data_IF_425197784549
#
_entry.id   IF_425197784549
#
_cell.length_a   1.000
_cell.length_b   1.000
_cell.length_c   1.000
_cell.angle_alpha   90.00
_cell.angle_beta   90.00
_cell.angle_gamma   90.00
#
_symmetry.space_group_name_H-M   'P 1'
#
loop_
_entity.id
_entity.type
_entity.pdbx_description
1 polymer ?
#
# COMPACT_ATOMS: atom_id res chain seq x y z
N UNK A 1 -34.14 -67.47 -17.59
CA UNK A 1 -33.84 -66.26 -17.89
C UNK A 1 -33.86 -65.19 -16.21
N UNK A 2 -32.61 -65.04 -15.86
CA UNK A 2 -32.34 -64.09 -14.75
C UNK A 2 -32.57 -62.91 -15.04
N UNK A 3 -33.48 -61.87 -14.67
CA UNK A 3 -33.59 -60.68 -15.26
C UNK A 3 -32.79 -59.98 -13.99
N UNK A 4 -31.54 -59.11 -14.18
CA UNK A 4 -30.69 -58.62 -13.38
C UNK A 4 -31.28 -57.27 -13.41
N UNK A 5 -31.86 -56.96 -12.51
CA UNK A 5 -32.43 -55.50 -12.26
C UNK A 5 -31.11 -54.35 -11.57
N UNK A 6 -31.21 -53.52 -12.29
CA UNK A 6 -29.96 -52.76 -11.58
C UNK A 6 -30.21 -52.24 -10.81
N UNK A 7 -29.34 -52.42 -9.65
CA UNK A 7 -29.77 -51.30 -8.41
C UNK A 7 -29.25 -49.91 -9.01
N UNK A 8 -30.27 -49.48 -8.66
CA UNK A 8 -30.84 -47.51 -8.47
C UNK A 8 -30.53 -47.25 -7.23
N UNK A 9 -29.73 -46.27 -7.08
CA UNK A 9 -29.74 -45.82 -5.88
C UNK A 9 -29.32 -43.98 -5.90
N UNK A 10 -30.64 -43.37 -5.33
CA UNK A 10 -31.02 -41.86 -5.24
C UNK A 10 -30.61 -41.34 -4.07
N UNK A 11 -29.31 -40.76 -4.57
CA UNK A 11 -28.66 -39.71 -3.62
C UNK A 11 -29.13 -38.01 -3.75
N UNK A 12 -29.51 -37.69 -2.44
CA UNK A 12 -29.12 -36.24 -2.51
C UNK A 12 -27.95 -35.75 -2.65
N UNK A 13 -27.76 -34.87 -3.56
CA UNK A 13 -26.42 -33.60 -3.86
C UNK A 13 -27.44 -32.48 -3.95
N UNK A 14 -25.93 -31.77 -3.92
CA UNK A 14 -25.85 -30.30 -3.85
C UNK A 14 -24.93 -29.57 -4.67
N UNK A 15 -25.58 -28.93 -5.18
CA UNK A 15 -24.66 -27.84 -6.48
C UNK A 15 -23.58 -27.40 -5.84
N UNK A 16 -22.73 -26.83 -5.86
CA UNK A 16 -21.88 -25.54 -4.88
C UNK A 16 -20.48 -25.36 -6.30
N UNK A 17 -20.53 -24.12 -5.84
CA UNK A 17 -19.25 -23.07 -6.79
C UNK A 17 -18.38 -23.94 -6.19
N UNK A 18 -17.31 -24.51 -7.73
CA UNK A 18 -15.87 -24.80 -7.15
C UNK A 18 -14.75 -24.06 -6.49
N UNK A 19 -14.70 -24.40 -5.30
CA UNK A 19 -13.72 -23.60 -4.25
C UNK A 19 -12.38 -22.92 -4.98
N UNK A 20 -12.18 -23.46 -5.90
CA UNK A 20 -10.61 -22.75 -6.67
C UNK A 20 -11.15 -22.32 -7.86
N UNK A 21 -12.49 -21.46 -7.76
CA UNK A 21 -13.24 -20.67 -8.82
C UNK A 21 -13.63 -19.11 -8.02
N UNK A 22 -13.65 -19.53 -6.59
CA UNK A 22 -14.88 -18.66 -5.67
C UNK A 22 -13.38 -17.54 -4.83
N UNK A 23 -13.51 -16.08 -4.61
CA UNK A 23 -12.55 -15.53 -4.29
C UNK A 23 -13.20 -14.68 -2.87
N UNK A 24 -13.12 -14.77 -2.14
CA UNK A 24 -13.58 -13.73 -1.04
C UNK A 24 -12.33 -12.19 -1.08
N UNK A 25 -13.49 -11.15 -1.44
CA UNK A 25 -12.61 -10.19 -1.52
C UNK A 25 -12.33 -9.19 0.09
N UNK A 26 -11.37 -8.78 0.68
CA UNK A 26 -11.92 -8.27 2.27
C UNK A 26 -10.36 -6.68 1.36
N UNK A 27 -11.17 -5.88 1.81
CA UNK A 27 -10.66 -4.21 1.95
C UNK A 27 -9.29 -4.54 2.71
N UNK A 28 -7.79 -4.06 1.86
CA UNK A 28 -7.10 -4.26 1.98
C UNK A 28 -6.57 -3.59 2.94
N UNK A 29 -6.71 -1.69 3.93
CA UNK A 29 -7.24 -1.24 4.73
C UNK A 29 -8.59 -0.79 5.66
N UNK A 30 -8.46 -0.63 6.90
CA UNK A 30 -9.82 0.01 7.77
C UNK A 30 -10.04 1.26 7.10
N UNK A 31 -10.97 1.69 6.86
CA UNK A 31 -11.78 2.74 6.49
C UNK A 31 -13.18 3.13 5.78
N UNK A 32 -13.41 3.65 5.68
CA UNK A 32 -15.21 4.48 5.66
C UNK A 32 -15.02 4.09 4.11
N UNK A 33 -16.43 3.02 3.80
CA UNK A 33 -17.30 2.97 2.43
C UNK A 33 -17.57 4.08 1.63
N UNK A 34 -17.26 4.70 0.98
CA UNK A 34 -17.71 5.68 -0.20
C UNK A 34 -18.53 5.27 -1.51
N UNK A 35 -18.19 4.44 -1.90
CA UNK A 35 -19.73 3.94 -2.66
C UNK A 35 -19.11 1.98 -3.13
N UNK A 36 -20.31 1.93 -3.34
CA UNK A 36 -20.24 0.57 -3.64
C UNK A 36 -20.22 0.27 -5.43
N UNK A 37 -19.82 -0.06 -6.14
CA UNK A 37 -20.17 0.13 -7.72
C UNK A 37 -20.29 -0.61 -8.37
N UNK A 38 -20.91 -2.03 -7.77
CA UNK A 38 -21.40 -3.68 -7.80
C UNK A 38 -22.56 -3.96 -7.34
N UNK A 39 -23.87 -4.23 -7.55
CA UNK A 39 -24.69 -5.52 -7.03
C UNK A 39 -24.60 -6.59 -7.10
N UNK A 40 -25.37 -7.48 -5.98
CA UNK A 40 -25.64 -8.54 -6.12
C UNK A 40 -25.94 -9.57 -7.19
N UNK A 41 -25.54 -10.10 -8.30
CA UNK A 41 -25.54 -10.88 -9.12
C UNK A 41 -25.16 -10.17 -10.72
N UNK A 42 -24.39 -9.27 -10.14
CA UNK A 42 -23.66 -8.13 -11.86
C UNK A 42 -22.56 -9.57 -11.97
N UNK A 43 -22.41 -9.22 -13.38
CA UNK A 43 -21.23 -9.73 -13.87
C UNK A 43 -19.94 -9.15 -14.03
N UNK A 44 -18.50 -9.21 -12.89
CA UNK A 44 -17.78 -8.59 -12.50
C UNK A 44 -16.49 -9.10 -13.71
N UNK A 45 -15.73 -8.35 -14.07
CA UNK A 45 -14.17 -8.84 -14.59
C UNK A 45 -12.83 -8.21 -13.68
N UNK A 46 -12.00 -9.20 -13.92
CA UNK A 46 -11.08 -8.94 -12.64
C UNK A 46 -10.38 -7.35 -13.52
N UNK A 47 -9.86 -6.66 -12.51
CA UNK A 47 -9.39 -5.24 -12.11
C UNK A 47 -10.67 -4.39 -12.20
N UNK A 48 -12.31 -4.97 -12.58
CA UNK A 48 -12.91 -4.20 -12.37
C UNK A 48 -13.12 -3.36 -10.65
N UNK A 49 -13.04 -1.78 -10.20
CA UNK A 49 -13.69 -1.72 -9.10
C UNK A 49 -14.96 -2.27 -8.48
N UNK A 50 -14.87 -2.78 -7.43
CA UNK A 50 -16.28 -3.05 -6.37
C UNK A 50 -16.40 -1.98 -5.63
N UNK A 51 -15.59 -1.62 -4.55
CA UNK A 51 -15.82 -0.33 -3.67
C UNK A 51 -14.73 0.61 -3.56
N UNK A 52 -15.27 1.79 -3.40
CA UNK A 52 -14.31 2.67 -2.93
C UNK A 52 -14.41 3.15 -1.27
N UNK A 53 -13.13 2.92 -0.87
CA UNK A 53 -13.00 3.34 0.49
C UNK A 53 -12.40 4.54 0.77
N UNK A 54 -12.90 5.24 1.66
CA UNK A 54 -11.91 6.71 2.48
C UNK A 54 -11.39 5.91 3.92
N UNK A 55 -10.00 5.97 4.08
CA UNK A 55 -9.02 5.91 5.01
C UNK A 55 -8.18 6.78 5.48
N UNK A 56 -8.60 7.00 7.08
CA UNK A 56 -8.02 8.23 7.79
C UNK A 56 -6.43 7.63 7.55
N UNK A 57 -6.12 6.51 7.83
CA UNK A 57 -4.68 6.07 8.32
C UNK A 57 -3.59 6.02 6.80
N UNK A 58 -4.40 5.67 5.56
CA UNK A 58 -4.16 6.05 4.42
C UNK A 58 -3.52 8.00 4.23
N UNK A 59 -4.95 8.48 4.58
CA UNK A 59 -4.72 9.97 4.62
C UNK A 59 -3.57 10.22 5.74
N UNK A 60 -3.28 10.35 6.76
CA UNK A 60 -2.02 10.54 7.38
C UNK A 60 -0.89 10.07 6.82
N UNK A 61 -0.75 9.20 6.57
CA UNK A 61 0.65 8.02 5.76
C UNK A 61 0.85 9.03 4.50
N UNK A 62 0.16 9.52 3.80
CA UNK A 62 0.09 10.23 2.70
C UNK A 62 1.11 11.77 2.99
N UNK A 63 0.33 12.12 4.83
CA UNK A 63 0.76 13.80 4.79
C UNK A 63 2.07 13.17 5.51
N UNK A 64 2.50 11.88 6.29
CA UNK A 64 3.27 12.52 6.67
C UNK A 64 4.69 11.85 5.65
N UNK A 65 4.34 11.66 4.60
CA UNK A 65 5.13 11.06 3.49
C UNK A 65 5.38 12.34 3.23
N UNK A 66 4.46 13.47 2.86
CA UNK A 66 4.86 14.78 1.85
C UNK A 66 5.63 15.53 2.68
N UNK A 67 5.55 15.48 4.01
CA UNK A 67 6.42 16.44 4.98
C UNK A 67 7.70 15.65 5.37
N UNK A 68 7.73 14.24 5.45
CA UNK A 68 9.31 14.01 5.30
C UNK A 68 10.26 14.33 4.29
N UNK A 69 9.37 14.27 2.89
CA UNK A 69 9.80 14.51 1.60
C UNK A 69 10.36 15.95 1.79
N UNK A 70 9.33 17.16 2.00
CA UNK A 70 9.72 18.24 1.85
C UNK A 70 11.47 18.58 2.98
N UNK A 71 11.09 18.13 4.15
CA UNK A 71 12.42 17.95 5.04
C UNK A 71 13.55 17.87 4.62
N UNK A 72 13.31 16.29 3.70
CA UNK A 72 14.58 15.77 3.30
C UNK A 72 15.22 16.65 2.22
N UNK A 73 14.37 16.93 1.28
CA UNK A 73 14.78 17.87 0.18
C UNK A 73 15.93 19.09 0.80
N UNK A 74 14.98 20.02 2.07
CA UNK A 74 15.14 21.08 2.48
C UNK A 74 16.81 20.40 3.17
N UNK A 75 16.76 19.36 4.08
CA UNK A 75 18.17 19.40 4.92
C UNK A 75 19.28 18.82 3.29
N UNK A 76 18.76 18.47 2.71
CA UNK A 76 19.90 18.07 1.46
C UNK A 76 20.39 19.18 0.94
N UNK A 77 19.95 20.19 0.51
CA UNK A 77 20.00 20.95 0.15
C UNK A 77 20.67 21.82 1.07
N UNK A 78 20.71 21.97 2.04
CA UNK A 78 21.28 22.73 3.43
C UNK A 78 22.98 22.07 3.15
N UNK A 79 22.95 20.92 3.31
CA UNK A 79 24.76 20.17 3.50
C UNK A 79 24.99 20.53 2.06
N UNK A 80 24.36 20.45 0.22
CA UNK A 80 24.95 20.61 -0.60
C UNK A 80 25.58 21.94 -0.40
N UNK A 81 24.89 23.10 0.39
CA UNK A 81 25.11 24.44 0.38
C UNK A 81 27.02 24.33 1.44
N UNK A 82 26.83 23.57 2.85
CA UNK A 82 27.43 23.64 3.54
C UNK A 82 28.34 22.88 2.72
N UNK A 83 29.07 21.63 2.04
CA UNK A 83 29.73 21.29 0.79
C UNK A 83 30.68 22.01 0.36
N UNK A 84 29.96 23.15 -0.74
CA UNK A 84 30.41 23.96 -1.48
C UNK A 84 31.28 24.71 -0.89
N UNK A 85 30.59 25.44 0.99
CA UNK A 85 31.64 26.56 1.36
C UNK A 85 32.62 26.02 2.17
N UNK A 86 32.52 24.55 2.58
CA UNK A 86 33.50 23.25 2.87
C UNK A 86 34.71 23.63 2.12
N UNK A 87 34.69 23.25 0.59
CA UNK A 87 35.01 22.87 -0.27
C UNK A 87 36.11 24.34 -0.96
N UNK A 88 35.50 25.58 -0.79
CA UNK A 88 36.30 26.57 -0.86
C UNK A 88 36.60 27.37 0.57
N UNK A 89 36.72 26.68 1.81
CA UNK A 89 37.51 27.20 2.79
C UNK A 89 36.24 28.36 3.42
N UNK A 90 35.19 28.31 3.50
CA UNK A 90 34.53 29.29 3.82
C UNK A 90 33.51 28.80 5.01
N UNK A 91 33.58 27.61 5.35
CA UNK A 91 32.55 26.66 6.20
C UNK A 91 33.76 25.42 6.76
N UNK A 92 33.18 25.45 8.22
CA UNK A 92 34.29 24.54 8.91
C UNK A 92 33.37 22.91 8.44
N UNK A 93 34.63 22.06 8.55
CA UNK A 93 34.82 20.70 8.03
C UNK A 93 33.14 20.23 9.48
N UNK A 94 33.16 20.82 10.59
CA UNK A 94 32.53 20.27 11.45
C UNK A 94 30.68 20.67 10.98
N UNK A 95 30.48 22.01 10.74
CA UNK A 95 29.61 22.00 10.19
C UNK A 95 28.84 21.67 8.71
N UNK A 96 29.26 21.16 7.98
CA UNK A 96 29.31 20.11 6.82
C UNK A 96 29.35 18.77 7.74
N UNK A 97 29.89 18.01 8.27
CA UNK A 97 29.44 16.98 9.00
C UNK A 97 27.99 16.97 9.58
N UNK A 98 28.01 17.86 10.32
CA UNK A 98 26.40 18.17 11.09
C UNK A 98 25.38 18.02 9.92
N UNK A 99 25.26 18.77 9.08
CA UNK A 99 24.71 19.48 8.01
C UNK A 99 24.50 17.75 6.75
N UNK A 100 25.42 17.09 7.09
CA UNK A 100 25.52 15.90 6.24
C UNK A 100 24.73 14.94 7.12
N UNK A 101 24.91 14.63 8.25
CA UNK A 101 24.02 13.95 9.55
C UNK A 101 22.62 13.91 8.85
N UNK A 102 22.42 15.66 9.33
CA UNK A 102 20.87 15.80 9.34
C UNK A 102 20.27 15.11 7.72
N UNK A 103 21.42 16.01 6.62
CA UNK A 103 20.34 15.02 5.45
C UNK A 103 20.03 13.71 5.49
N UNK A 104 21.22 12.99 6.14
CA UNK A 104 20.85 11.31 5.96
C UNK A 104 19.78 11.02 6.92
N UNK A 105 19.54 11.54 8.38
CA UNK A 105 18.82 11.64 8.89
C UNK A 105 17.24 11.86 8.22
N UNK A 106 17.17 12.78 7.74
CA UNK A 106 15.73 13.13 7.18
C UNK A 106 15.77 12.30 5.80
N UNK A 107 16.76 11.69 5.39
CA UNK A 107 16.33 10.83 4.08
C UNK A 107 15.77 9.39 4.82
N UNK A 108 16.37 9.13 5.65
CA UNK A 108 15.95 8.00 6.40
C UNK A 108 14.55 8.15 7.11
N UNK A 109 13.96 8.74 7.13
CA UNK A 109 12.59 9.03 7.90
C UNK A 109 11.92 9.62 6.38
N UNK A 110 12.39 10.05 5.33
CA UNK A 110 11.74 9.29 4.08
C UNK A 110 11.48 8.13 3.88
N UNK A 111 12.62 7.53 3.89
CA UNK A 111 12.51 6.08 3.36
C UNK A 111 11.29 5.66 4.35
N UNK A 112 11.44 5.71 5.67
CA UNK A 112 10.36 5.13 6.71
C UNK A 112 8.87 5.72 6.43
N UNK A 113 8.69 6.76 5.83
CA UNK A 113 7.36 7.07 5.76
C UNK A 113 6.68 6.73 3.96
N UNK A 114 7.87 6.23 3.30
CA UNK A 114 7.86 5.83 1.71
C UNK A 114 7.10 4.90 1.88
N UNK A 115 7.41 3.69 3.14
CA UNK A 115 7.32 2.35 3.35
C UNK A 115 5.69 2.04 4.30
N UNK A 116 5.29 3.06 4.88
CA UNK A 116 4.10 2.90 5.54
C UNK A 116 3.12 3.54 4.05
N UNK A 117 3.21 4.48 3.40
CA UNK A 117 2.47 4.80 2.78
C UNK A 117 2.36 3.63 1.29
N UNK A 118 3.43 3.02 1.21
CA UNK A 118 3.38 2.09 0.05
C UNK A 118 2.57 0.34 0.70
N UNK A 119 2.74 0.05 1.62
CA UNK A 119 2.07 -0.80 2.87
C UNK A 119 1.10 -0.55 3.51
N UNK A 120 0.10 0.11 3.19
CA UNK A 120 -0.42 0.74 4.32
C UNK A 120 -1.58 -0.58 4.73
#
# INVERSE_FOLDING_TARGET
MQQTVPETLDLAAKVQPDPTKVVRIFPPVSGRVVAIEVKPGDRVRRGQTVASLSSSDVASARSDFAEANIEAERARRAMERQKVLFEHGAAAQKDYIDARAQADAAGAELARAKERLVDP
#
